data_IF_352780893271
#
_entry.id   IF_352780893271
#
_cell.length_a   1.000
_cell.length_b   1.000
_cell.length_c   1.000
_cell.angle_alpha   90.00
_cell.angle_beta   90.00
_cell.angle_gamma   90.00
#
_symmetry.space_group_name_H-M   'P 1'
#
loop_
_entity.id
_entity.type
_entity.pdbx_description
1 polymer ?
#
# COMPACT_ATOMS: atom_id res chain seq x y z
N UNK A 1 16.60 -15.46 -21.62
CA UNK A 1 15.40 -15.90 -21.40
C UNK A 1 15.39 -14.64 -20.16
N UNK A 2 14.32 -13.77 -20.20
CA UNK A 2 13.94 -12.88 -19.17
C UNK A 2 12.84 -13.48 -18.25
N UNK A 3 12.74 -14.34 -17.43
CA UNK A 3 11.90 -14.50 -16.69
C UNK A 3 11.22 -12.99 -15.90
N UNK A 4 9.64 -12.94 -16.09
CA UNK A 4 9.22 -11.75 -15.68
C UNK A 4 9.72 -11.82 -14.06
N UNK A 5 9.97 -11.00 -13.64
CA UNK A 5 9.66 -11.00 -11.80
C UNK A 5 7.93 -10.63 -11.92
N UNK A 6 8.04 -12.05 -10.88
CA UNK A 6 6.59 -12.17 -10.29
C UNK A 6 5.84 -11.17 -9.55
N UNK A 7 5.32 -10.10 -9.93
CA UNK A 7 5.53 -8.64 -9.18
C UNK A 7 3.90 -9.11 -8.12
N UNK A 8 4.36 -8.77 -6.48
CA UNK A 8 2.98 -8.99 -6.10
C UNK A 8 3.12 -7.81 -5.36
N UNK A 9 2.22 -6.70 -5.16
CA UNK A 9 1.98 -5.23 -4.86
C UNK A 9 1.03 -5.29 -3.72
N UNK A 10 2.12 -5.18 -2.80
CA UNK A 10 1.21 -4.59 -1.30
C UNK A 10 0.90 -2.88 -1.60
N UNK A 11 -0.05 -2.42 -1.64
CA UNK A 11 -0.31 -0.55 -1.64
C UNK A 11 -0.71 -0.51 -0.02
N UNK A 12 0.06 -0.23 0.08
CA UNK A 12 -0.25 1.30 2.14
C UNK A 12 -0.38 2.50 1.53
N UNK A 13 -1.46 3.05 2.00
CA UNK A 13 -1.32 4.34 1.99
C UNK A 13 -1.38 5.02 3.11
N UNK A 14 -0.38 6.27 3.23
CA UNK A 14 0.07 7.00 4.37
C UNK A 14 -0.37 8.65 4.49
N UNK A 15 -1.25 8.40 5.63
CA UNK A 15 -1.42 9.90 6.52
C UNK A 15 0.04 9.85 7.18
N UNK A 16 0.67 10.52 7.53
CA UNK A 16 2.35 10.33 7.96
C UNK A 16 2.43 11.07 9.82
N UNK A 17 1.45 11.58 9.91
CA UNK A 17 1.24 11.82 11.57
C UNK A 17 0.72 11.28 12.23
N UNK A 18 0.65 10.04 12.32
CA UNK A 18 0.07 9.02 13.35
C UNK A 18 0.92 7.74 13.95
N UNK A 19 1.16 7.72 15.16
CA UNK A 19 2.13 6.91 15.45
C UNK A 19 2.10 5.40 14.84
N UNK A 20 0.50 4.97 13.87
CA UNK A 20 0.61 3.69 13.24
C UNK A 20 1.72 3.69 11.57
N UNK A 21 2.15 4.61 11.50
CA UNK A 21 2.56 4.94 9.92
C UNK A 21 4.40 4.59 10.08
N UNK A 22 4.85 4.75 11.77
CA UNK A 22 6.29 4.54 12.20
C UNK A 22 6.31 2.27 11.87
N UNK A 23 5.24 1.94 12.59
CA UNK A 23 5.36 0.75 12.78
C UNK A 23 4.64 0.03 11.36
N UNK A 24 4.10 0.30 10.89
CA UNK A 24 3.68 0.02 9.81
C UNK A 24 5.27 -0.17 8.54
N UNK A 25 5.76 1.17 8.40
CA UNK A 25 6.42 1.25 7.27
C UNK A 25 7.78 0.08 7.82
N UNK A 26 7.92 0.12 9.15
CA UNK A 26 8.88 -0.97 9.53
C UNK A 26 8.62 -2.21 9.20
N UNK A 27 7.41 -2.91 9.44
CA UNK A 27 6.89 -4.09 8.83
C UNK A 27 6.90 -4.14 7.76
N UNK A 28 6.45 -3.49 6.59
CA UNK A 28 6.93 -3.55 5.46
C UNK A 28 7.92 -3.38 5.09
N UNK A 29 9.20 -2.98 5.17
CA UNK A 29 10.76 -2.85 5.17
C UNK A 29 11.10 -4.48 5.67
N UNK A 30 10.71 -4.97 6.60
CA UNK A 30 11.01 -6.22 6.86
C UNK A 30 10.15 -7.53 5.87
N UNK A 31 9.24 -7.10 5.10
CA UNK A 31 8.39 -7.58 4.20
C UNK A 31 9.00 -7.38 3.32
N UNK A 32 9.56 -6.68 2.70
CA UNK A 32 10.46 -6.33 1.34
C UNK A 32 12.21 -6.98 1.52
N UNK A 33 12.47 -6.92 2.61
CA UNK A 33 13.90 -7.46 2.99
C UNK A 33 13.69 -9.27 2.85
N UNK A 34 12.87 -9.43 3.51
CA UNK A 34 12.76 -10.89 3.74
C UNK A 34 12.39 -12.02 2.05
N UNK A 35 11.19 -10.60 1.53
CA UNK A 35 10.71 -11.77 0.23
C UNK A 35 10.72 -10.91 -1.34
N UNK A 36 11.54 -9.68 -1.31
CA UNK A 36 11.68 -8.14 -2.55
C UNK A 36 12.54 -9.05 -2.96
N UNK A 37 13.65 -9.47 -2.93
CA UNK A 37 15.00 -10.15 -3.94
C UNK A 37 14.97 -11.66 -4.58
N UNK A 38 14.42 -12.54 -3.78
CA UNK A 38 14.27 -14.14 -3.62
C UNK A 38 12.98 -14.32 -4.27
N UNK A 39 11.53 -13.19 -3.74
CA UNK A 39 10.45 -13.78 -4.39
C UNK A 39 9.40 -12.98 -5.24
N UNK A 40 10.38 -11.58 -5.40
CA UNK A 40 9.68 -10.41 -6.38
C UNK A 40 9.01 -9.73 -5.90
N UNK A 41 8.73 -9.86 -4.22
CA UNK A 41 7.42 -8.73 -4.05
C UNK A 41 7.85 -7.13 -3.76
N UNK A 42 7.22 -6.58 -4.14
CA UNK A 42 6.73 -5.70 -4.34
C UNK A 42 6.24 -4.83 -3.38
N UNK A 43 6.47 -3.82 -2.83
CA UNK A 43 5.45 -3.06 -1.81
C UNK A 43 5.41 -1.07 -2.73
N UNK A 44 4.37 -0.74 -3.05
CA UNK A 44 3.82 0.07 -3.88
C UNK A 44 3.18 1.07 -2.31
N UNK A 45 4.36 2.21 -1.91
CA UNK A 45 3.35 3.50 -1.45
C UNK A 45 2.54 4.32 -1.95
N UNK A 46 1.77 5.16 -1.87
CA UNK A 46 0.90 6.00 -2.29
C UNK A 46 0.42 6.90 -0.92
N UNK A 47 1.04 8.14 -1.02
CA UNK A 47 -0.04 9.28 -0.05
C UNK A 47 -0.65 9.66 -0.29
N UNK A 48 -2.06 10.21 0.34
CA UNK A 48 -3.20 10.78 -0.23
C UNK A 48 -3.19 11.49 1.01
N UNK A 49 -4.42 12.86 1.19
CA UNK A 49 -4.74 13.65 2.04
C UNK A 49 -6.51 13.60 1.95
N UNK A 50 -7.33 12.68 1.60
CA UNK A 50 -8.56 12.48 1.37
C UNK A 50 -9.29 11.93 3.00
N UNK A 51 -8.46 11.60 4.06
CA UNK A 51 -8.83 11.24 4.74
C UNK A 51 -8.51 12.11 6.51
N UNK A 52 -9.47 12.04 7.23
CA UNK A 52 -9.60 12.43 8.10
C UNK A 52 -9.31 14.33 8.39
N UNK A 53 -9.64 14.91 9.72
CA UNK A 53 -9.67 16.51 9.35
C UNK A 53 -8.23 17.14 9.48
N UNK A 54 -7.20 16.44 9.42
CA UNK A 54 -5.77 16.89 9.41
C UNK A 54 -5.21 17.43 8.65
N UNK A 55 -4.42 18.65 8.39
CA UNK A 55 -3.51 19.56 7.68
C UNK A 55 -3.26 18.56 6.47
N UNK A 56 -3.10 18.88 5.14
CA UNK A 56 -2.73 17.90 3.99
C UNK A 56 -1.01 18.14 4.08
N UNK A 57 -0.75 16.85 4.63
CA UNK A 57 0.93 16.92 4.32
C UNK A 57 1.26 16.88 3.12
N UNK A 58 2.84 17.92 3.18
CA UNK A 58 3.02 18.01 1.97
C UNK A 58 4.49 17.25 1.25
N UNK A 59 4.04 17.24 -0.27
CA UNK A 59 5.18 16.21 -0.50
C UNK A 59 6.86 15.98 -0.09
N UNK A 60 7.01 17.23 0.08
CA UNK A 60 8.69 17.32 0.83
C UNK A 60 8.51 16.78 2.21
N UNK A 61 7.39 16.51 3.05
CA UNK A 61 7.23 16.22 4.50
C UNK A 61 7.25 14.90 3.93
N UNK A 62 6.49 14.15 3.33
CA UNK A 62 6.49 12.72 3.02
C UNK A 62 7.56 12.25 2.35
N UNK A 63 8.53 13.14 1.91
CA UNK A 63 9.85 12.52 1.43
C UNK A 63 10.84 12.51 2.75
N UNK A 64 11.09 13.43 3.47
CA UNK A 64 11.96 14.01 4.59
C UNK A 64 11.18 12.27 5.71
N UNK A 65 10.22 12.46 6.08
CA UNK A 65 9.75 10.92 6.87
C UNK A 65 10.48 9.23 6.22
N UNK A 66 10.24 9.54 5.05
CA UNK A 66 10.25 8.32 4.49
C UNK A 66 11.78 7.70 4.10
N UNK A 67 12.43 9.30 4.57
CA UNK A 67 14.18 9.21 4.09
C UNK A 67 14.55 9.02 5.91
N UNK A 68 13.45 9.82 6.72
CA UNK A 68 14.24 9.37 8.08
C UNK A 68 13.70 8.12 8.86
N UNK A 69 12.89 6.92 7.99
CA UNK A 69 12.13 5.86 8.29
C UNK A 69 13.12 5.02 7.81
N UNK A 70 13.94 5.34 6.96
CA UNK A 70 14.68 4.58 5.64
C UNK A 70 14.13 3.54 4.80
N UNK A 71 12.61 3.78 4.23
CA UNK A 71 11.98 3.43 3.41
C UNK A 71 12.56 2.44 2.64
N UNK A 72 12.80 0.29 2.19
CA UNK A 72 13.41 0.07 1.25
C UNK A 72 12.82 -0.06 0.09
N UNK A 73 11.37 0.43 -0.13
CA UNK A 73 10.01 -0.17 -1.50
C UNK A 73 9.70 1.38 -2.07
N UNK A 74 9.10 1.26 -2.84
CA UNK A 74 8.71 2.41 -3.91
C UNK A 74 7.93 3.46 -3.01
N UNK A 75 8.11 4.93 -3.36
CA UNK A 75 7.08 5.89 -2.52
C UNK A 75 6.76 6.59 -3.98
N UNK A 76 5.68 6.71 -4.24
CA UNK A 76 5.06 7.50 -5.36
C UNK A 76 4.68 9.02 -5.14
N UNK A 77 4.12 9.73 -6.06
CA UNK A 77 3.27 11.08 -5.88
C UNK A 77 2.29 10.60 -5.15
N UNK A 78 1.69 11.99 -4.47
CA UNK A 78 0.45 11.53 -4.07
C UNK A 78 -0.97 11.93 -4.71
N UNK A 79 -1.82 11.11 -4.72
CA UNK A 79 -2.67 10.60 -5.19
C UNK A 79 -4.29 10.74 -4.49
N UNK A 80 -5.51 11.05 -5.55
CA UNK A 80 -6.47 10.79 -5.05
C UNK A 80 -6.94 9.07 -4.81
N UNK A 81 -7.90 8.67 -4.25
CA UNK A 81 -8.14 7.69 -4.07
C UNK A 81 -9.61 7.40 -4.03
N UNK A 82 -10.38 8.15 -3.62
CA UNK A 82 -11.92 8.86 -3.60
C UNK A 82 -12.44 9.55 -4.60
N UNK A 83 -13.20 9.64 -4.98
CA UNK A 83 -14.08 11.00 -6.10
C UNK A 83 -14.05 10.97 -7.38
N UNK A 84 -14.40 11.78 -8.07
CA UNK A 84 -13.81 11.65 -9.73
C UNK A 84 -12.50 11.35 -9.97
N UNK A 85 -11.88 12.38 -9.28
CA UNK A 85 -10.61 12.70 -9.44
C UNK A 85 -9.97 11.25 -8.52
N UNK A 86 -10.14 10.25 -8.48
CA UNK A 86 -9.63 9.31 -8.03
C UNK A 86 -8.81 8.66 -9.17
N UNK A 87 -6.99 8.53 -8.88
CA UNK A 87 -6.61 7.85 -10.17
C UNK A 87 -6.71 6.45 -10.49
N UNK A 88 -7.20 6.61 -11.69
CA UNK A 88 -7.61 4.56 -12.22
C UNK A 88 -7.28 3.69 -11.78
N UNK A 89 -6.05 4.16 -10.98
CA UNK A 89 -6.05 2.46 -10.42
C UNK A 89 -6.62 2.34 -9.28
N UNK A 90 -6.62 3.40 -8.63
CA UNK A 90 -7.52 3.41 -7.37
C UNK A 90 -8.95 2.87 -7.93
N UNK A 91 -9.81 3.32 -8.77
CA UNK A 91 -10.88 3.06 -9.59
C UNK A 91 -11.09 1.40 -9.27
N UNK A 92 -10.33 1.19 -10.24
CA UNK A 92 -9.76 -0.34 -10.73
C UNK A 92 -9.95 -1.25 -9.44
N UNK A 93 -8.94 -1.30 -8.62
CA UNK A 93 -8.93 -1.85 -7.43
C UNK A 93 -10.04 -1.84 -6.37
N UNK A 94 -10.80 -0.83 -6.08
CA UNK A 94 -12.03 -0.83 -5.51
C UNK A 94 -13.70 -1.73 -6.25
N UNK A 95 -13.20 -1.25 -7.55
CA UNK A 95 -14.05 -2.25 -8.33
C UNK A 95 -14.17 -3.40 -8.25
N UNK A 96 -12.70 -4.16 -8.31
CA UNK A 96 -12.81 -5.41 -8.05
C UNK A 96 -12.80 -5.75 -6.78
N UNK A 97 -12.29 -5.58 -5.93
CA UNK A 97 -11.93 -5.85 -4.34
C UNK A 97 -13.23 -4.89 -3.63
N UNK A 98 -14.63 -5.11 -4.43
CA UNK A 98 -15.44 -4.64 -3.18
C UNK A 98 -15.68 -5.15 -2.01
N UNK A 99 -15.89 -3.99 -0.89
CA UNK A 99 -16.20 -4.11 0.50
C UNK A 99 -17.51 -4.47 0.53
N UNK A 100 -18.05 -5.44 1.25
CA UNK A 100 -19.61 -5.45 1.98
C UNK A 100 -20.27 -4.05 2.07
N UNK A 101 -19.63 -2.59 2.31
CA UNK A 101 -20.12 -1.24 2.99
C UNK A 101 -20.14 -0.60 1.32
N UNK A 102 -19.38 -0.94 0.23
CA UNK A 102 -19.17 -0.24 -0.48
C UNK A 102 -18.07 0.02 -1.45
N UNK A 103 -17.60 0.76 -2.11
CA UNK A 103 -16.10 1.11 -2.67
C UNK A 103 -15.24 1.83 -2.63
N UNK A 104 -15.72 2.34 -1.42
CA UNK A 104 -15.21 4.27 -0.93
C UNK A 104 -14.01 3.57 -0.21
N UNK A 105 -12.65 3.69 -0.29
CA UNK A 105 -12.03 3.56 0.51
C UNK A 105 -12.21 4.71 2.13
N UNK A 106 -11.80 3.94 3.43
CA UNK A 106 -12.90 4.96 4.60
C UNK A 106 -11.50 5.58 5.12
N UNK A 107 -10.60 5.10 5.46
CA UNK A 107 -9.00 5.30 6.40
C UNK A 107 -8.13 4.73 5.60
N UNK A 108 -6.92 5.72 5.79
CA UNK A 108 -5.62 5.32 5.85
C UNK A 108 -4.97 3.57 6.17
N UNK A 109 -4.15 3.57 5.62
CA UNK A 109 -3.63 2.27 5.24
C UNK A 109 -4.54 1.07 4.96
N UNK A 110 -5.88 1.17 4.17
CA UNK A 110 -6.10 0.50 3.40
C UNK A 110 -5.00 -0.40 2.66
N UNK A 111 -5.07 -1.67 2.13
CA UNK A 111 -4.29 -2.76 1.90
C UNK A 111 -4.83 -3.75 0.73
N UNK A 112 -4.02 -3.68 -0.69
CA UNK A 112 -4.40 -4.23 -1.55
C UNK A 112 -3.38 -5.35 -1.72
N UNK A 113 -3.87 -6.87 -1.98
CA UNK A 113 -2.53 -7.77 -2.64
C UNK A 113 -3.02 -7.88 -4.11
N UNK A 114 -2.24 -8.18 -4.72
CA UNK A 114 -1.81 -8.15 -6.03
C UNK A 114 -1.24 -9.71 -6.22
N UNK A 115 -2.11 -10.05 -7.02
CA UNK A 115 -0.98 -11.34 -7.70
C UNK A 115 0.03 -11.69 -8.50
N UNK A 116 0.70 -12.24 -9.05
CA UNK A 116 1.47 -12.14 -10.00
C UNK A 116 1.02 -11.86 -11.18
N UNK A 117 -0.14 -12.49 -11.88
CA UNK A 117 -0.61 -12.10 -13.06
C UNK A 117 -1.40 -10.81 -13.15
N UNK A 118 -1.17 -10.04 -11.94
CA UNK A 118 -1.43 -8.46 -11.42
C UNK A 118 -2.93 -8.35 -11.32
N UNK A 119 -4.29 -9.52 -10.85
CA UNK A 119 -5.15 -9.49 -10.52
C UNK A 119 -5.17 -9.32 -8.93
N UNK A 120 -5.82 -8.04 -8.45
CA UNK A 120 -6.35 -8.28 -7.04
C UNK A 120 -7.12 -9.22 -6.71
N UNK A 121 -6.52 -9.91 -5.48
CA UNK A 121 -6.78 -11.11 -4.44
C UNK A 121 -7.41 -10.53 -3.48
N UNK A 122 -6.72 -9.64 -2.78
CA UNK A 122 -7.54 -9.34 -1.51
C UNK A 122 -7.61 -8.05 -1.18
N UNK A 123 -8.35 -7.33 0.18
CA UNK A 123 -8.57 -6.02 0.54
C UNK A 123 -8.17 -6.26 1.85
N UNK A 124 -7.34 -5.40 2.61
CA UNK A 124 -7.29 -5.55 3.94
C UNK A 124 -7.91 -3.71 4.87
N UNK A 125 -8.45 -3.74 5.36
CA UNK A 125 -8.48 -2.33 6.17
C UNK A 125 -7.06 -2.21 6.76
N UNK A 126 -7.18 -0.60 7.50
CA UNK A 126 -6.08 -0.30 8.41
C UNK A 126 -5.69 -0.66 9.36
N UNK A 127 -6.80 -1.39 10.22
CA UNK A 127 -6.26 -2.39 11.52
C UNK A 127 -5.48 -3.59 10.90
N UNK A 128 -5.54 -4.28 10.13
CA UNK A 128 -4.37 -5.00 9.56
C UNK A 128 -3.22 -5.42 9.81
N UNK A 129 -2.25 -5.11 9.94
CA UNK A 129 -0.74 -5.12 10.08
C UNK A 129 0.13 -5.67 9.18
N UNK A 130 0.98 -5.49 8.26
CA UNK A 130 1.79 -6.12 7.51
C UNK A 130 2.24 -7.04 7.53
N UNK A 131 2.95 -7.92 9.09
CA UNK A 131 2.94 -8.93 9.47
C UNK A 131 2.12 -9.74 9.48
N UNK A 132 0.71 -9.38 9.61
CA UNK A 132 -0.55 -10.46 9.59
C UNK A 132 -1.03 -10.98 7.96
N UNK A 133 -0.36 -10.00 6.90
CA UNK A 133 -0.56 -10.51 5.87
C UNK A 133 0.04 -11.55 5.37
N UNK A 134 1.20 -11.82 6.22
CA UNK A 134 2.25 -12.87 5.75
C UNK A 134 1.75 -14.08 5.29
N UNK A 135 0.68 -14.62 5.93
CA UNK A 135 0.27 -15.69 5.44
C UNK A 135 -0.13 -15.78 4.37
N UNK A 136 -1.20 -14.91 4.12
CA UNK A 136 -1.63 -14.48 2.64
C UNK A 136 -0.98 -14.51 1.32
N UNK A 137 -0.04 -13.52 1.51
CA UNK A 137 1.58 -13.36 0.64
C UNK A 137 2.15 -14.50 0.08
N UNK A 138 2.16 -15.41 1.30
CA UNK A 138 2.97 -16.71 1.40
C UNK A 138 2.07 -17.86 -0.18
N UNK A 139 1.07 -17.63 0.38
CA UNK A 139 -0.31 -18.65 -0.20
C UNK A 139 -0.67 -18.36 -1.86
N UNK A 140 0.23 -17.34 -2.04
CA UNK A 140 -0.23 -17.17 -3.29
C UNK A 140 1.29 -17.22 -4.76
N UNK A 141 2.06 -18.16 -3.87
CA UNK A 141 3.50 -18.55 -4.57
C UNK A 141 3.48 -20.00 -4.68
#
# INVERSE_FOLDING_TARGET
>A
MCSNPDYRIIHSMHQLTCGLAEVTFKELNELYEKYGEEKGLRILAFPCNQFGNSEPTTSKEIIDLATKIGIKFDLFEKVDVNGDHASPLWKFLKHKLKSDKGNFIKMNFTKFIINTNGVPVERHDAKVMPKDLISSIESLW
#
